data_IF_129547393496
#
_entry.id   IF_129547393496
#
_cell.length_a   1.000
_cell.length_b   1.000
_cell.length_c   1.000
_cell.angle_alpha   90.00
_cell.angle_beta   90.00
_cell.angle_gamma   90.00
#
_symmetry.space_group_name_H-M   'P 1'
#
loop_
_entity.id
_entity.type
_entity.pdbx_description
1 polymer ?
#
# COMPACT_ATOMS: atom_id res chain seq x y z
N UNK A 1 -78.17 -9.03 0.29
CA UNK A 1 -77.24 -9.78 -0.19
C UNK A 1 -75.58 -8.41 -0.45
N UNK A 2 -75.30 -7.82 0.56
CA UNK A 2 -74.40 -6.77 0.03
C UNK A 2 -72.80 -7.58 -0.30
N UNK A 3 -72.51 -6.82 -1.71
CA UNK A 3 -71.71 -6.95 -2.23
C UNK A 3 -70.57 -6.24 -1.52
N UNK A 4 -69.54 -7.09 -1.52
CA UNK A 4 -68.09 -6.88 -0.81
C UNK A 4 -67.37 -6.52 -2.12
N UNK A 5 -66.93 -4.96 -1.85
CA UNK A 5 -66.42 -4.44 -2.73
C UNK A 5 -64.45 -5.06 -2.16
N UNK A 6 -63.47 -5.33 -3.30
CA UNK A 6 -62.24 -5.93 -3.08
C UNK A 6 -61.45 -4.87 -3.43
N UNK A 7 -61.10 -3.66 -2.15
CA UNK A 7 -60.01 -2.74 -2.38
C UNK A 7 -58.91 -3.16 -2.82
N UNK A 8 -58.21 -3.05 -3.99
CA UNK A 8 -56.69 -3.55 -4.05
C UNK A 8 -55.87 -2.17 -3.72
N UNK A 9 -55.45 -2.79 -2.43
CA UNK A 9 -54.43 -1.14 -2.10
C UNK A 9 -52.62 -1.69 -3.06
N UNK A 10 -52.87 -0.93 -4.05
CA UNK A 10 -51.17 -0.61 -4.48
C UNK A 10 -49.85 -0.25 -3.88
N UNK A 11 -49.02 -1.32 -3.16
CA UNK A 11 -48.19 -0.32 -2.99
C UNK A 11 -47.37 -0.49 -3.96
N UNK A 12 -46.98 1.66 -3.63
CA UNK A 12 -45.94 1.85 -4.49
C UNK A 12 -44.67 2.01 -3.69
N UNK A 13 -43.65 0.89 -4.52
CA UNK A 13 -42.40 1.59 -3.69
C UNK A 13 -41.17 2.03 -4.29
N UNK A 14 -41.33 3.32 -4.16
CA UNK A 14 -40.38 4.02 -4.10
C UNK A 14 -38.67 3.72 -3.45
N UNK A 15 -38.14 3.20 -4.85
CA UNK A 15 -36.86 2.75 -5.29
C UNK A 15 -35.91 4.47 -4.86
N UNK A 16 -35.68 4.04 -3.59
CA UNK A 16 -34.62 5.66 -3.49
C UNK A 16 -32.90 5.17 -3.91
N UNK A 17 -32.89 5.52 -5.19
CA UNK A 17 -31.70 5.23 -5.85
C UNK A 17 -30.76 6.25 -4.73
N UNK A 18 -30.13 5.52 -4.10
CA UNK A 18 -28.65 6.15 -3.18
C UNK A 18 -27.56 5.78 -4.15
N UNK A 19 -27.44 6.80 -4.73
CA UNK A 19 -26.08 7.85 -5.62
C UNK A 19 -24.91 7.72 -4.53
N UNK A 20 -24.55 6.50 -4.16
CA UNK A 20 -23.64 6.45 -3.41
C UNK A 20 -22.34 6.68 -4.45
N UNK A 21 -21.80 7.82 -4.28
CA UNK A 21 -19.98 8.23 -4.29
C UNK A 21 -19.45 7.16 -4.37
N UNK A 22 -18.86 6.41 -5.27
CA UNK A 22 -18.19 5.14 -5.00
C UNK A 22 -16.49 6.06 -5.09
N UNK A 23 -16.17 6.19 -3.86
CA UNK A 23 -14.98 6.64 -3.18
C UNK A 23 -13.90 5.95 -3.67
N UNK A 24 -13.09 6.04 -4.90
CA UNK A 24 -12.36 5.32 -5.33
C UNK A 24 -11.17 4.54 -4.18
N UNK A 25 -11.78 3.57 -3.39
CA UNK A 25 -10.80 2.84 -2.49
C UNK A 25 -9.49 2.53 -3.34
N UNK A 26 -8.29 3.19 -3.10
CA UNK A 26 -7.28 2.36 -3.41
C UNK A 26 -6.86 0.82 -2.56
N UNK A 27 -8.09 -0.30 -3.75
CA UNK A 27 -7.45 -1.59 -2.97
C UNK A 27 -5.75 -1.47 -2.27
N UNK A 28 -5.48 -1.84 -0.94
CA UNK A 28 -4.24 -2.23 -0.79
C UNK A 28 -3.69 -3.19 -1.93
N UNK A 29 -2.37 -2.63 -2.15
CA UNK A 29 -1.91 -3.87 -3.34
C UNK A 29 -1.59 -4.66 -2.52
N UNK A 30 -1.89 -6.03 -3.11
CA UNK A 30 -1.43 -7.53 -2.09
C UNK A 30 0.09 -7.37 -2.71
N UNK A 31 0.56 -7.09 -1.58
CA UNK A 31 2.17 -7.32 -1.88
C UNK A 31 3.03 -8.46 -1.43
N UNK A 32 2.50 -9.78 -2.28
CA UNK A 32 3.24 -11.09 -2.42
C UNK A 32 3.59 -11.56 -3.78
N UNK A 33 4.21 -10.99 -4.70
CA UNK A 33 3.96 -11.56 -5.99
C UNK A 33 5.01 -12.69 -5.89
N UNK A 34 5.80 -12.64 -5.06
CA UNK A 34 7.03 -13.76 -4.69
C UNK A 34 7.86 -13.16 -5.50
N UNK A 35 9.28 -14.40 -6.00
CA UNK A 35 10.02 -14.43 -6.87
C UNK A 35 11.36 -13.81 -6.30
N UNK A 36 11.87 -13.02 -5.29
CA UNK A 36 12.46 -12.42 -4.67
C UNK A 36 13.41 -13.50 -4.41
N UNK A 37 15.02 -13.74 -4.34
CA UNK A 37 15.60 -14.72 -3.79
C UNK A 37 17.12 -13.71 -3.24
N UNK A 38 17.05 -14.61 -1.95
CA UNK A 38 18.65 -13.79 -1.63
C UNK A 38 19.20 -14.17 0.26
N UNK A 39 20.20 -15.53 -0.12
CA UNK A 39 20.59 -16.00 1.24
C UNK A 39 20.84 -15.35 2.31
N UNK A 40 19.88 -15.50 3.11
CA UNK A 40 20.10 -14.64 4.67
C UNK A 40 19.08 -13.65 4.56
N UNK A 41 18.53 -13.24 3.56
CA UNK A 41 17.56 -11.91 3.66
C UNK A 41 16.42 -12.71 3.86
N UNK A 42 15.61 -11.68 5.09
CA UNK A 42 14.58 -11.99 5.36
C UNK A 42 13.19 -11.44 4.64
N UNK A 43 13.38 -10.13 4.45
CA UNK A 43 12.84 -9.29 3.21
C UNK A 43 13.23 -8.52 2.61
N UNK A 44 12.62 -8.42 1.21
CA UNK A 44 13.06 -8.27 0.36
C UNK A 44 11.33 -7.55 -0.95
N UNK A 45 11.81 -6.08 -1.14
CA UNK A 45 10.87 -5.96 -2.46
C UNK A 45 11.10 -5.03 -3.55
N UNK A 46 11.07 -4.66 -4.71
CA UNK A 46 11.27 -3.99 -5.71
C UNK A 46 9.64 -3.43 -5.74
N UNK A 47 9.58 -2.20 -5.78
CA UNK A 47 8.20 -1.18 -5.38
C UNK A 47 8.58 -0.13 -6.52
N UNK A 48 7.32 0.12 -7.45
CA UNK A 48 7.13 1.00 -8.57
C UNK A 48 6.91 2.43 -7.13
N UNK A 49 7.19 3.44 -8.34
CA UNK A 49 6.89 4.96 -8.06
C UNK A 49 5.32 4.84 -7.32
N UNK A 50 4.51 4.28 -8.08
CA UNK A 50 2.98 4.49 -7.45
C UNK A 50 2.75 3.33 -6.07
N UNK A 51 3.59 2.17 -5.80
CA UNK A 51 3.55 1.85 -4.57
C UNK A 51 3.15 0.30 -5.10
N UNK A 52 2.80 -0.23 -6.29
CA UNK A 52 2.68 -1.23 -6.41
C UNK A 52 4.02 -2.41 -6.75
N UNK A 53 4.12 -3.84 -6.35
CA UNK A 53 5.10 -4.48 -5.94
C UNK A 53 5.21 -5.11 -7.33
N UNK A 54 6.45 -5.25 -7.55
CA UNK A 54 7.07 -6.01 -8.91
C UNK A 54 7.42 -7.38 -8.68
N UNK A 55 7.93 -7.46 -7.30
CA UNK A 55 8.56 -8.95 -6.27
C UNK A 55 8.71 -8.45 -5.41
N UNK A 56 8.56 -9.85 -4.34
CA UNK A 56 8.85 -9.38 -2.92
C UNK A 56 8.72 -11.03 -2.04
N UNK A 57 9.55 -10.45 -0.73
CA UNK A 57 9.75 -11.90 -0.42
C UNK A 57 9.40 -11.31 1.01
N UNK A 58 9.02 -12.15 1.90
CA UNK A 58 8.56 -11.39 3.68
C UNK A 58 7.94 -10.38 3.62
N UNK A 59 7.14 -9.95 2.78
CA UNK A 59 6.54 -8.70 2.65
C UNK A 59 5.03 -9.10 2.44
N UNK A 60 4.38 -8.70 3.53
CA UNK A 60 2.56 -8.45 3.59
C UNK A 60 2.23 -7.81 2.49
N UNK A 61 2.31 -6.17 2.50
CA UNK A 61 1.39 -5.20 2.00
C UNK A 61 2.78 -4.30 1.82
N UNK A 62 2.79 -3.30 0.57
CA UNK A 62 3.18 -2.40 0.70
C UNK A 62 2.50 -0.49 0.47
N UNK A 63 2.43 0.31 0.81
CA UNK A 63 1.24 1.17 1.07
C UNK A 63 1.86 2.26 0.67
N UNK A 64 1.83 2.92 -0.45
CA UNK A 64 2.17 4.27 -0.93
C UNK A 64 0.97 5.55 0.18
N UNK A 65 1.29 6.14 0.99
CA UNK A 65 0.84 7.00 1.81
C UNK A 65 0.60 8.69 1.50
N UNK A 66 1.41 9.11 0.89
CA UNK A 66 1.69 10.19 0.24
C UNK A 66 2.61 10.43 -0.84
N UNK A 67 3.25 11.49 -1.55
CA UNK A 67 3.38 11.72 -2.36
C UNK A 67 5.54 11.21 -1.48
N UNK A 68 6.29 10.26 -2.42
CA UNK A 68 7.29 10.34 -2.03
C UNK A 68 7.13 9.31 -1.01
N UNK A 69 6.05 8.68 -0.60
CA UNK A 69 6.35 7.79 1.64
C UNK A 69 5.57 6.58 1.25
N UNK A 70 6.26 5.75 1.46
CA UNK A 70 5.75 4.16 1.20
C UNK A 70 5.89 3.33 2.91
N UNK A 71 5.15 2.56 3.22
CA UNK A 71 5.00 1.96 4.53
C UNK A 71 4.80 0.31 4.08
N UNK A 72 6.08 -0.42 4.03
CA UNK A 72 6.29 -1.42 3.78
C UNK A 72 5.95 -2.63 5.17
N UNK A 73 4.92 -3.24 5.26
CA UNK A 73 4.88 -4.25 6.35
C UNK A 73 4.70 -5.41 6.19
N UNK A 74 6.07 -5.87 6.90
CA UNK A 74 6.98 -7.17 7.07
C UNK A 74 6.06 -8.36 7.54
N UNK A 75 6.40 -9.43 7.24
CA UNK A 75 5.81 -10.62 7.35
C UNK A 75 5.86 -10.42 9.54
N UNK A 76 5.05 -11.33 9.87
CA UNK A 76 5.28 -11.83 11.18
C UNK A 76 6.30 -12.41 11.95
N UNK A 77 6.73 -13.36 11.33
CA UNK A 77 8.09 -13.30 11.91
C UNK A 77 9.37 -12.55 11.33
N UNK A 78 9.39 -11.36 10.68
CA UNK A 78 10.29 -10.60 11.31
C UNK A 78 9.95 -9.32 11.53
N UNK A 79 10.93 -8.79 12.70
CA UNK A 79 10.57 -7.70 13.87
C UNK A 79 11.14 -6.66 12.53
N UNK A 80 10.57 -5.39 12.31
CA UNK A 80 10.75 -4.44 11.81
C UNK A 80 12.01 -3.61 12.65
N UNK A 81 11.47 -3.17 14.16
CA UNK A 81 11.65 -2.53 14.87
C UNK A 81 13.94 -3.13 14.75
N UNK A 82 13.73 -4.17 14.69
CA UNK A 82 15.11 -4.92 15.02
C UNK A 82 16.14 -4.88 14.05
N UNK A 83 15.33 -4.47 12.73
CA UNK A 83 16.29 -4.62 11.61
C UNK A 83 16.84 -3.35 11.15
N UNK A 84 18.23 -3.74 10.16
CA UNK A 84 18.54 -2.78 9.46
C UNK A 84 18.83 -2.82 7.71
N UNK A 85 17.03 -2.33 7.61
CA UNK A 85 17.01 -1.95 6.40
C UNK A 85 17.84 -1.31 5.16
N UNK A 86 17.71 -1.75 3.74
CA UNK A 86 18.54 -1.02 3.14
C UNK A 86 17.58 -0.67 2.41
N UNK A 87 17.69 0.65 1.33
CA UNK A 87 16.54 0.86 0.19
C UNK A 87 17.97 1.34 -0.60
N UNK A 88 17.17 1.33 -1.72
CA UNK A 88 17.86 1.92 -3.15
C UNK A 88 17.23 2.18 -4.16
N UNK A 89 17.72 3.41 -4.48
CA UNK A 89 16.46 4.21 -5.95
C UNK A 89 16.48 2.98 -7.02
N UNK A 90 15.54 2.58 -7.96
CA UNK A 90 15.72 2.43 -8.86
C UNK A 90 15.87 3.07 -10.09
N UNK A 91 16.66 2.65 -10.30
CA UNK A 91 17.21 3.20 -12.06
C UNK A 91 16.26 4.00 -13.24
N UNK A 92 15.09 2.88 -13.05
CA UNK A 92 13.99 2.92 -14.72
C UNK A 92 13.56 4.01 -14.37
N UNK A 93 13.68 5.39 -14.69
CA UNK A 93 12.86 7.10 -14.65
C UNK A 93 13.34 7.69 -13.40
N UNK A 94 13.97 7.08 -12.46
CA UNK A 94 14.49 8.31 -11.91
C UNK A 94 15.65 9.15 -11.94
N UNK A 95 15.46 10.73 -11.61
CA UNK A 95 16.44 11.29 -11.91
C UNK A 95 18.03 11.09 -10.74
N UNK A 96 18.90 12.00 -11.49
CA UNK A 96 20.14 11.78 -11.07
C UNK A 96 20.30 12.37 -9.64
N UNK A 97 19.42 13.30 -8.96
CA UNK A 97 19.29 14.34 -7.84
C UNK A 97 18.38 12.96 -7.02
N UNK A 98 17.83 11.70 -7.34
CA UNK A 98 16.33 10.90 -6.55
C UNK A 98 17.37 10.85 -5.23
N UNK A 99 16.95 10.87 -3.97
CA UNK A 99 17.76 10.14 -2.86
C UNK A 99 16.21 9.54 -2.38
N UNK A 100 16.87 8.58 -1.09
CA UNK A 100 16.06 7.55 -0.64
C UNK A 100 16.31 7.35 0.88
N UNK A 101 15.03 7.53 1.70
CA UNK A 101 15.62 7.60 2.92
C UNK A 101 14.66 6.34 3.78
N UNK A 102 15.38 5.09 4.75
CA UNK A 102 14.87 4.34 5.31
C UNK A 102 14.89 4.09 6.90
N UNK A 103 13.90 3.74 7.30
CA UNK A 103 13.58 3.71 8.81
C UNK A 103 13.00 2.46 9.30
N UNK A 104 13.40 1.68 10.27
CA UNK A 104 13.17 0.23 10.35
C UNK A 104 11.90 0.40 11.24
N UNK A 105 11.53 1.57 11.86
CA UNK A 105 10.79 1.32 13.06
C UNK A 105 9.55 2.80 12.25
N UNK A 106 8.48 1.88 11.61
CA UNK A 106 7.47 3.17 10.81
C UNK A 106 6.25 3.49 11.60
N UNK A 107 6.02 3.44 13.16
CA UNK A 107 5.24 3.64 14.27
C UNK A 107 4.67 5.54 13.66
N UNK A 108 6.15 6.07 13.90
CA UNK A 108 5.56 7.59 13.57
C UNK A 108 5.01 7.85 12.28
N UNK A 109 5.48 6.88 10.92
CA UNK A 109 4.92 7.70 9.89
C UNK A 109 3.60 6.71 9.24
N UNK A 110 3.88 5.44 9.36
CA UNK A 110 3.27 3.95 9.12
C UNK A 110 1.88 4.07 10.06
N UNK A 111 2.42 4.19 11.24
CA UNK A 111 1.06 4.10 12.64
C UNK A 111 1.26 2.88 12.68
N UNK A 112 2.11 1.94 12.29
CA UNK A 112 2.80 1.09 13.27
C UNK A 112 4.37 0.12 12.84
N UNK A 113 4.88 -0.28 14.01
CA UNK A 113 5.98 -0.43 14.28
C UNK A 113 6.73 -1.66 13.19
N UNK A 114 5.90 -2.60 13.25
CA UNK A 114 5.97 -3.73 12.01
C UNK A 114 5.89 -3.14 10.42
N UNK A 115 6.26 -2.28 10.09
CA UNK A 115 6.22 -1.42 9.21
C UNK A 115 7.67 -0.78 8.74
N UNK A 116 8.27 -1.02 7.66
CA UNK A 116 9.45 0.30 7.47
C UNK A 116 8.73 1.34 6.43
N UNK A 117 9.27 1.93 6.88
CA UNK A 117 9.14 3.50 6.23
C UNK A 117 9.70 3.71 5.21
N UNK A 118 9.69 4.31 4.13
CA UNK A 118 10.61 4.57 2.91
C UNK A 118 10.04 5.56 2.06
N UNK A 119 11.27 6.71 2.79
CA UNK A 119 10.87 8.16 1.69
C UNK A 119 11.71 8.73 0.44
N UNK A 120 10.99 9.01 -0.56
CA UNK A 120 12.19 9.08 -1.76
C UNK A 120 11.37 10.38 -2.20
N UNK A 121 12.74 11.23 -2.44
CA UNK A 121 12.62 12.89 -3.36
C UNK A 121 13.99 12.84 -3.93
N UNK A 122 13.73 14.17 -4.27
CA UNK A 122 14.80 15.01 -4.92
C UNK A 122 15.39 16.06 -4.03
N UNK A 123 16.19 16.74 -4.67
CA UNK A 123 16.86 18.16 -3.84
C UNK A 123 15.38 19.25 -3.78
N UNK A 124 14.77 18.94 -4.40
CA UNK A 124 13.27 20.04 -4.52
C UNK A 124 12.03 19.29 -3.87
N UNK A 125 12.61 18.66 -2.82
CA UNK A 125 11.39 17.78 -1.95
C UNK A 125 10.81 16.77 -2.35
N UNK A 126 9.61 15.74 -1.78
CA UNK A 126 9.23 14.74 -1.81
C UNK A 126 8.87 14.49 -3.42
N UNK A 127 9.20 13.25 -3.92
CA UNK A 127 8.56 12.39 -5.19
C UNK A 127 8.73 11.50 -5.69
N UNK A 128 7.26 10.52 -5.97
CA UNK A 128 7.50 9.02 -6.43
C UNK A 128 8.62 8.56 -6.99
N UNK A 129 9.09 8.10 -6.44
CA UNK A 129 10.26 7.09 -7.28
C UNK A 129 10.58 5.51 -6.66
N UNK A 130 10.65 5.02 -7.90
CA UNK A 130 10.31 3.54 -7.50
C UNK A 130 12.34 2.96 -6.81
N UNK A 131 11.72 1.92 -5.93
CA UNK A 131 13.09 1.71 -5.25
C UNK A 131 13.30 0.03 -4.64
N UNK A 132 14.32 -0.28 -4.68
CA UNK A 132 14.33 -1.99 -3.80
C UNK A 132 14.46 -1.70 -2.70
N UNK A 133 14.19 -2.69 -1.72
CA UNK A 133 14.14 -2.37 -0.44
C UNK A 133 14.20 -4.03 -0.08
N UNK A 134 16.18 -4.38 0.76
CA UNK A 134 16.42 -5.37 1.49
C UNK A 134 16.90 -5.56 3.43
N UNK A 135 15.37 -6.38 3.61
CA UNK A 135 15.92 -6.09 4.90
C UNK A 135 16.55 -8.08 5.45
N UNK A 136 18.08 -7.57 5.90
CA UNK A 136 18.65 -8.93 6.66
C UNK A 136 18.10 -9.76 7.16
#
# INVERSE_FOLDING_TARGET
MPRIKKTILAVAATLTACTGTLGAFAAPALADPGGASGPGVRAAAIVNADGSVVRSKGVTTVRKIATGQYCIRLDADVNAATTVPVATVRWTSAPWDSSIFVRPDGAESCGDSRDVFVGTGTAAGARDTGFHVIVP
#
